data_IF_085406508231
#
_entry.id   IF_085406508231
#
_cell.length_a   1.000
_cell.length_b   1.000
_cell.length_c   1.000
_cell.angle_alpha   90.00
_cell.angle_beta   90.00
_cell.angle_gamma   90.00
#
_symmetry.space_group_name_H-M   'P 1'
#
loop_
_entity.id
_entity.type
_entity.pdbx_description
1 polymer ?
#
# COMPACT_ATOMS: atom_id res chain seq x y z
N UNK A 1 -9.25 4.80 6.04
CA UNK A 1 -7.84 4.84 4.77
C UNK A 1 -7.49 4.10 4.87
N UNK A 2 -6.75 2.50 4.30
CA UNK A 2 -6.41 1.14 4.21
C UNK A 2 -5.81 1.51 2.43
N UNK A 3 -4.52 0.92 2.86
CA UNK A 3 -3.74 0.75 1.43
C UNK A 3 -4.39 -0.78 1.15
N UNK A 4 -4.22 -0.85 -0.08
CA UNK A 4 -4.99 -2.20 -0.60
C UNK A 4 -3.62 -3.18 -0.80
N UNK A 5 -4.26 -4.67 -0.13
CA UNK A 5 -2.90 -5.61 -0.17
C UNK A 5 -2.05 -5.56 -1.17
N UNK A 6 -2.69 -5.36 -2.55
CA UNK A 6 -1.30 -5.82 -3.84
C UNK A 6 -0.41 -4.36 -3.19
N UNK A 7 -0.91 -3.19 -3.21
CA UNK A 7 0.39 -2.53 -2.94
C UNK A 7 1.20 -3.22 -1.48
N UNK A 8 0.81 -3.17 -0.62
CA UNK A 8 1.75 -3.54 0.31
C UNK A 8 2.21 -4.67 -0.21
N UNK A 9 1.86 -6.32 -0.81
CA UNK A 9 2.62 -7.18 -1.22
C UNK A 9 3.66 -6.58 -2.31
N UNK A 10 3.44 -5.67 -2.99
CA UNK A 10 4.27 -5.02 -4.22
C UNK A 10 5.78 -4.88 -3.45
N UNK A 11 5.34 -3.79 -2.69
CA UNK A 11 6.05 -3.13 -1.21
C UNK A 11 7.48 -4.43 -1.02
N UNK A 12 6.45 -5.31 -0.50
CA UNK A 12 7.17 -6.43 -0.10
C UNK A 12 8.21 -7.34 -0.63
N UNK A 13 7.49 -7.93 -2.04
CA UNK A 13 7.68 -8.64 -2.78
C UNK A 13 9.34 -8.34 -3.53
N UNK A 14 9.15 -6.70 -4.03
CA UNK A 14 9.84 -5.90 -4.96
C UNK A 14 10.79 -5.33 -4.43
N UNK A 15 11.71 -5.84 -4.29
CA UNK A 15 13.11 -4.43 -3.98
C UNK A 15 13.80 -3.48 -4.30
N UNK A 16 13.20 -3.42 -5.93
CA UNK A 16 13.54 -2.16 -6.36
C UNK A 16 12.22 -1.43 -5.83
N UNK A 17 10.60 -1.29 -6.19
CA UNK A 17 9.78 -1.03 -5.54
C UNK A 17 10.06 -0.01 -4.31
N UNK A 18 10.62 -0.99 -3.39
CA UNK A 18 10.73 -0.57 -1.90
C UNK A 18 11.66 -0.17 -1.89
N UNK A 19 12.95 0.37 -2.53
CA UNK A 19 13.87 0.96 -2.54
C UNK A 19 13.41 2.25 -3.07
N UNK A 20 13.16 2.60 -4.04
CA UNK A 20 12.52 4.17 -4.69
C UNK A 20 11.39 4.58 -4.07
N UNK A 21 10.15 3.55 -3.23
CA UNK A 21 9.73 4.37 -2.52
C UNK A 21 10.24 4.80 -0.83
N UNK A 22 11.12 4.17 -0.99
CA UNK A 22 12.03 4.54 0.43
C UNK A 22 13.06 5.68 0.16
N UNK A 23 13.40 6.12 -1.21
CA UNK A 23 14.41 7.26 -1.20
C UNK A 23 13.12 8.33 -1.34
N UNK A 24 11.93 8.33 -1.86
CA UNK A 24 11.09 9.56 -1.81
C UNK A 24 10.19 9.79 -0.37
N UNK A 25 10.34 9.16 0.16
CA UNK A 25 10.07 9.08 1.90
C UNK A 25 11.08 9.45 2.34
N UNK A 26 12.13 9.51 2.35
CA UNK A 26 13.53 9.82 3.02
C UNK A 26 14.13 8.49 4.17
N UNK A 27 13.29 7.32 4.19
CA UNK A 27 13.48 6.45 5.37
C UNK A 27 14.10 5.16 4.50
N UNK A 28 14.84 4.59 5.46
CA UNK A 28 15.56 2.99 4.89
C UNK A 28 14.26 2.19 4.63
N UNK A 29 15.10 1.63 3.42
CA UNK A 29 14.02 0.31 2.59
C UNK A 29 13.24 -0.58 3.88
N UNK A 30 14.44 -0.80 4.54
CA UNK A 30 13.65 -1.81 5.47
C UNK A 30 12.47 -1.33 6.83
N UNK A 31 12.54 0.02 6.57
CA UNK A 31 11.58 0.50 7.40
C UNK A 31 10.13 0.62 6.85
N UNK A 32 10.45 1.13 5.14
CA UNK A 32 9.31 0.52 4.13
C UNK A 32 8.64 -0.64 4.37
N UNK A 33 9.48 -1.90 4.07
CA UNK A 33 9.26 -2.90 4.46
C UNK A 33 7.88 -3.51 5.60
N UNK A 34 9.26 -2.60 7.02
CA UNK A 34 8.32 -3.75 7.95
C UNK A 34 6.97 -2.77 8.17
N UNK A 35 6.94 -1.66 7.73
CA UNK A 35 5.34 -0.89 7.71
C UNK A 35 5.09 -1.49 6.77
N UNK A 36 5.10 -2.07 5.64
CA UNK A 36 4.05 -2.35 4.55
C UNK A 36 3.57 -4.13 5.65
N UNK A 37 4.70 -4.76 5.76
CA UNK A 37 4.18 -6.04 6.51
C UNK A 37 3.46 -5.91 8.09
N UNK A 38 3.64 -5.08 8.99
CA UNK A 38 2.51 -4.63 9.68
C UNK A 38 1.05 -4.10 9.16
N UNK A 39 1.16 -3.60 8.12
CA UNK A 39 -0.47 -3.02 7.99
C UNK A 39 -0.99 -4.10 7.35
N UNK A 40 0.06 -5.36 6.32
CA UNK A 40 -0.53 -6.36 5.76
C UNK A 40 -1.01 -7.37 7.02
N UNK A 41 -0.71 -7.26 8.32
CA UNK A 41 -1.52 -7.93 9.25
C UNK A 41 -2.43 -7.52 10.42
N UNK A 42 -2.60 -6.26 9.70
CA UNK A 42 -3.88 -5.63 10.02
C UNK A 42 -3.38 -4.96 11.44
N UNK A 43 -2.53 -5.12 11.77
CA UNK A 43 -1.59 -4.72 13.40
C UNK A 43 -1.24 -3.25 13.30
N UNK A 44 -1.68 -2.52 12.07
CA UNK A 44 -0.70 -1.07 12.15
C UNK A 44 -1.65 -0.05 10.86
N UNK A 45 -1.71 1.30 10.99
CA UNK A 45 -1.64 2.29 10.06
C UNK A 45 -1.05 2.64 9.77
N UNK A 46 -0.27 2.31 8.44
CA UNK A 46 0.71 2.34 7.20
C UNK A 46 0.92 3.84 7.63
N UNK A 47 1.11 4.88 8.24
CA UNK A 47 0.88 6.36 8.31
C UNK A 47 1.91 6.99 7.39
N UNK A 48 3.36 6.21 6.85
CA UNK A 48 4.13 6.65 6.20
C UNK A 48 4.25 6.36 4.63
N UNK A 49 3.65 5.14 4.39
CA UNK A 49 2.67 4.64 2.75
C UNK A 49 1.72 5.23 2.50
N UNK A 50 1.42 6.38 3.55
CA UNK A 50 -0.06 6.97 2.78
C UNK A 50 0.34 8.47 2.76
N UNK A 51 1.13 9.12 3.21
CA UNK A 51 1.98 10.43 2.48
C UNK A 51 1.26 10.50 1.08
N UNK A 52 0.78 11.90 0.84
CA UNK A 52 0.75 12.18 -0.69
C UNK A 52 1.68 11.83 -1.61
N UNK A 53 3.30 11.98 -1.45
CA UNK A 53 4.22 11.61 -2.01
C UNK A 53 4.37 9.49 -2.74
N UNK A 54 3.97 9.10 -1.59
CA UNK A 54 3.90 7.96 -1.90
C UNK A 54 2.56 7.32 -2.62
N UNK A 55 1.37 8.17 -2.34
CA UNK A 55 0.17 8.11 -3.09
C UNK A 55 0.52 8.40 -4.62
N UNK A 56 1.24 9.69 -5.10
CA UNK A 56 1.96 10.17 -6.16
C UNK A 56 2.28 8.81 -6.94
N UNK A 57 3.47 8.40 -6.16
CA UNK A 57 4.73 7.14 -6.73
C UNK A 57 3.91 6.04 -7.03
N UNK A 58 2.75 5.77 -6.36
CA UNK A 58 1.94 4.31 -6.53
C UNK A 58 1.02 5.11 -8.13
N UNK A 59 0.61 5.69 -7.99
CA UNK A 59 -0.19 6.62 -9.21
C UNK A 59 1.09 5.89 -10.72
N UNK A 60 2.01 6.86 -10.46
CA UNK A 60 2.91 6.69 -11.52
C UNK A 60 3.35 5.61 -11.86
N UNK A 61 3.46 4.47 -10.88
CA UNK A 61 3.18 2.84 -11.12
C UNK A 61 2.58 2.19 -11.50
N UNK A 62 1.29 3.01 -11.80
CA UNK A 62 0.06 2.30 -12.61
C UNK A 62 -1.27 1.44 -11.56
N UNK A 63 -0.99 2.10 -10.04
CA UNK A 63 -1.90 1.39 -9.60
C UNK A 63 -3.06 2.67 -9.45
N UNK A 64 -4.18 2.52 -9.39
CA UNK A 64 -5.24 3.32 -9.06
C UNK A 64 -5.65 3.70 -7.95
N UNK A 65 -6.77 4.94 -7.97
CA UNK A 65 -7.00 5.52 -6.65
C UNK A 65 -7.85 4.50 -5.60
N UNK A 66 -8.25 3.39 -6.27
CA UNK A 66 -8.90 2.22 -5.69
C UNK A 66 -8.41 1.72 -5.19
N UNK A 67 -7.07 1.21 -5.37
CA UNK A 67 -6.44 0.14 -4.74
C UNK A 67 -5.13 1.13 -3.85
N UNK A 68 -4.84 2.49 -4.14
CA UNK A 68 -4.80 3.48 -2.27
C UNK A 68 -5.79 3.58 -1.19
N UNK A 69 -6.42 4.03 -2.08
CA UNK A 69 -7.99 4.00 -0.77
C UNK A 69 -8.49 2.90 -1.09
N UNK A 70 -8.33 1.56 -0.58
CA UNK A 70 -9.02 0.33 -0.33
C UNK A 70 -10.33 0.44 -0.25
N UNK A 71 -11.01 0.36 -1.10
CA UNK A 71 -12.72 0.04 -0.90
C UNK A 71 -12.79 -0.64 0.05
N UNK A 72 -13.31 -0.21 1.07
CA UNK A 72 -13.99 -1.93 1.48
C UNK A 72 -14.92 -1.92 0.47
N UNK A 73 -15.07 -3.03 -0.35
CA UNK A 73 -16.05 -3.84 -0.86
C UNK A 73 -16.63 -4.38 0.27
N UNK A 74 -17.89 -3.90 0.72
CA UNK A 74 -18.86 -4.73 0.85
C UNK A 74 -19.20 -5.89 0.23
N UNK A 75 -18.71 -7.20 0.81
CA UNK A 75 -19.17 -8.50 0.26
C UNK A 75 -20.62 -8.85 0.38
N UNK A 76 -21.35 -7.95 0.08
CA UNK A 76 -22.73 -8.48 -0.23
C UNK A 76 -22.98 -8.89 -1.67
N UNK A 77 -22.11 -9.21 -1.73
CA UNK A 77 -22.79 -10.07 -2.92
C UNK A 77 -23.16 -11.64 -2.29
N UNK A 78 -24.50 -11.13 -1.84
CA UNK A 78 -25.55 -12.48 -2.05
C UNK A 78 -26.21 -11.81 -3.44
N UNK A 79 -26.46 -12.23 -4.69
CA UNK A 79 -26.73 -12.65 -5.56
C UNK A 79 -27.12 -14.57 -5.30
N UNK A 80 -28.34 -14.95 -4.90
CA UNK A 80 -29.47 -15.43 -5.14
C UNK A 80 -30.99 -15.54 -6.16
N UNK A 81 -30.82 -15.11 -7.29
CA UNK A 81 -32.03 -16.06 -7.81
C UNK A 81 -33.51 -15.55 -7.18
#
# INVERSE_FOLDING_TARGET
>A
MKLDKKILHKIISDSDFSRKLSEILGIKQNSVERSAKRALSGNSKPFSLMQPVAINFYKENGFNEEDIVGQESDDSIKSTS
#
